data_IF_496920633141
#
_entry.id   IF_496920633141
#
_cell.length_a   1.000
_cell.length_b   1.000
_cell.length_c   1.000
_cell.angle_alpha   90.00
_cell.angle_beta   90.00
_cell.angle_gamma   90.00
#
_symmetry.space_group_name_H-M   'P 1'
#
loop_
_entity.id
_entity.type
_entity.pdbx_description
1 polymer ?
#
# COMPACT_ATOMS: atom_id res chain seq x y z
N UNK A 1 -12.21 44.29 -51.98
CA UNK A 1 -12.39 42.76 -51.28
C UNK A 1 -12.75 41.80 -52.32
N UNK A 2 -11.71 40.86 -52.38
CA UNK A 2 -11.99 39.99 -52.73
C UNK A 2 -12.81 38.74 -52.42
N UNK A 3 -13.89 38.07 -53.17
CA UNK A 3 -14.73 37.10 -52.79
C UNK A 3 -13.80 36.30 -51.73
N UNK A 4 -12.64 36.09 -51.71
CA UNK A 4 -11.55 34.90 -51.13
C UNK A 4 -11.25 35.71 -49.27
N UNK A 5 -11.49 36.93 -49.80
CA UNK A 5 -11.32 37.78 -48.42
C UNK A 5 -12.54 38.05 -47.50
N UNK A 6 -13.86 37.13 -48.30
CA UNK A 6 -15.28 37.54 -47.56
C UNK A 6 -15.67 36.40 -47.09
N UNK A 7 -15.14 35.06 -47.51
CA UNK A 7 -15.00 33.71 -47.35
C UNK A 7 -14.14 33.71 -45.91
N UNK A 8 -13.34 33.66 -45.82
CA UNK A 8 -11.98 33.94 -44.75
C UNK A 8 -12.58 34.84 -43.51
N UNK A 9 -13.44 35.51 -43.39
CA UNK A 9 -13.82 36.92 -42.89
C UNK A 9 -15.15 36.26 -42.46
N UNK A 10 -15.59 35.26 -43.01
CA UNK A 10 -16.71 34.48 -42.62
C UNK A 10 -16.50 33.51 -41.61
N UNK A 11 -15.47 32.76 -41.96
CA UNK A 11 -14.93 31.37 -41.62
C UNK A 11 -14.06 32.02 -40.18
N UNK A 12 -13.50 33.02 -40.03
CA UNK A 12 -13.17 33.52 -38.97
C UNK A 12 -14.29 33.95 -37.94
N UNK A 13 -15.29 34.75 -38.42
CA UNK A 13 -16.52 35.25 -37.54
C UNK A 13 -17.09 33.85 -36.88
N UNK A 14 -17.22 32.70 -37.78
CA UNK A 14 -17.84 31.67 -37.61
C UNK A 14 -17.17 30.63 -36.28
N UNK A 15 -16.26 31.09 -36.52
CA UNK A 15 -14.81 30.30 -35.24
C UNK A 15 -15.03 30.98 -34.35
N UNK A 16 -14.98 32.97 -33.98
CA UNK A 16 -15.28 33.51 -33.12
C UNK A 16 -16.39 32.99 -32.40
N UNK A 17 -17.64 33.13 -32.59
CA UNK A 17 -18.71 32.75 -32.29
C UNK A 17 -18.49 31.25 -31.83
N UNK A 18 -18.38 30.40 -32.04
CA UNK A 18 -18.08 29.07 -31.56
C UNK A 18 -17.01 28.86 -30.42
N UNK A 19 -15.87 29.70 -30.51
CA UNK A 19 -14.92 29.41 -29.37
C UNK A 19 -16.01 30.90 -28.35
N UNK A 20 -16.98 31.21 -28.49
CA UNK A 20 -17.71 32.03 -27.57
C UNK A 20 -18.25 31.23 -27.37
N UNK A 21 -19.04 30.69 -27.75
CA UNK A 21 -20.16 29.31 -27.01
C UNK A 21 -19.33 28.51 -26.17
N UNK A 22 -18.28 27.75 -26.97
CA UNK A 22 -17.72 27.41 -25.67
C UNK A 22 -17.30 27.91 -24.56
N UNK A 23 -16.48 29.19 -24.49
CA UNK A 23 -16.41 29.99 -23.16
C UNK A 23 -17.40 30.27 -22.68
N UNK A 24 -18.73 30.24 -22.94
CA UNK A 24 -19.77 30.70 -21.86
C UNK A 24 -20.60 29.46 -21.64
N UNK A 25 -20.08 28.47 -22.26
CA UNK A 25 -20.61 26.73 -21.68
C UNK A 25 -19.53 26.41 -20.34
N UNK A 26 -18.32 27.03 -20.44
CA UNK A 26 -17.50 26.74 -19.56
C UNK A 26 -17.76 27.48 -18.23
N UNK A 27 -17.87 28.88 -18.59
CA UNK A 27 -18.27 29.58 -17.50
C UNK A 27 -19.41 29.04 -16.86
N UNK A 28 -20.61 28.38 -17.22
CA UNK A 28 -22.33 27.96 -16.47
C UNK A 28 -21.33 26.84 -16.17
N UNK A 29 -20.01 26.21 -16.65
CA UNK A 29 -19.61 24.65 -16.11
C UNK A 29 -19.17 24.89 -14.80
N UNK A 30 -18.13 26.06 -14.52
CA UNK A 30 -17.32 26.52 -13.47
C UNK A 30 -18.65 27.34 -12.39
N UNK A 31 -19.76 27.77 -13.04
CA UNK A 31 -20.43 28.67 -11.78
C UNK A 31 -21.45 27.27 -11.17
N UNK A 32 -21.26 26.17 -11.95
CA UNK A 32 -22.63 25.25 -11.30
C UNK A 32 -21.66 24.41 -10.83
N UNK A 33 -20.29 23.98 -10.88
CA UNK A 33 -19.31 23.79 -9.92
C UNK A 33 -19.33 24.54 -8.71
N UNK A 34 -19.06 25.52 -8.97
CA UNK A 34 -18.94 26.12 -7.67
C UNK A 34 -19.86 26.14 -6.10
N UNK A 35 -21.57 26.22 -7.45
CA UNK A 35 -22.34 25.89 -6.64
C UNK A 35 -22.73 25.04 -5.86
N UNK A 36 -22.31 23.82 -6.50
CA UNK A 36 -22.52 22.28 -5.69
C UNK A 36 -21.20 22.14 -4.48
N UNK A 37 -20.11 22.59 -4.53
CA UNK A 37 -19.21 23.04 -4.05
C UNK A 37 -19.31 23.37 -2.55
N UNK A 38 -19.88 24.88 -3.02
CA UNK A 38 -20.59 25.70 -1.33
C UNK A 38 -21.68 24.91 -1.08
N UNK A 39 -22.95 24.32 -1.83
CA UNK A 39 -24.07 23.19 -1.09
C UNK A 39 -23.22 22.23 -0.14
N UNK A 40 -22.00 21.65 -0.39
CA UNK A 40 -21.43 19.99 0.01
C UNK A 40 -20.77 21.31 1.41
N UNK A 41 -19.81 22.61 0.98
CA UNK A 41 -19.42 23.07 2.32
C UNK A 41 -20.46 23.58 3.25
N UNK A 42 -21.65 23.96 3.26
CA UNK A 42 -22.55 24.32 4.14
C UNK A 42 -23.26 23.33 4.52
N UNK A 43 -23.16 22.01 4.27
CA UNK A 43 -23.87 20.60 4.75
C UNK A 43 -22.79 20.26 5.70
N UNK A 44 -21.38 19.88 5.12
CA UNK A 44 -20.31 19.95 5.90
C UNK A 44 -20.06 20.56 7.22
N UNK A 45 -20.03 22.11 7.36
CA UNK A 45 -20.25 23.12 8.77
C UNK A 45 -21.64 22.45 9.21
N UNK A 46 -23.06 22.11 9.33
CA UNK A 46 -24.27 21.65 9.99
C UNK A 46 -24.27 20.70 10.55
N UNK A 47 -23.16 19.67 9.67
CA UNK A 47 -22.60 18.36 10.31
C UNK A 47 -21.76 18.37 11.36
N UNK A 48 -21.06 19.33 10.92
CA UNK A 48 -19.86 19.59 12.00
C UNK A 48 -20.81 20.68 13.69
N UNK A 49 -21.44 21.03 13.48
CA UNK A 49 -22.57 21.48 14.11
C UNK A 49 -23.02 20.68 15.35
N UNK A 50 -23.64 19.73 14.29
CA UNK A 50 -25.00 18.73 15.02
C UNK A 50 -23.84 17.96 15.73
N UNK A 51 -22.58 17.52 15.47
CA UNK A 51 -21.53 16.40 16.13
C UNK A 51 -21.34 17.45 17.35
N UNK A 52 -21.20 18.29 17.72
CA UNK A 52 -21.13 18.77 18.41
C UNK A 52 -22.20 19.01 19.72
N UNK A 53 -23.31 19.09 18.81
CA UNK A 53 -24.49 19.25 19.80
C UNK A 53 -25.21 17.72 20.29
N UNK A 54 -24.61 16.92 19.98
CA UNK A 54 -24.72 15.47 20.43
C UNK A 54 -24.21 15.21 21.11
N UNK A 55 -24.76 15.29 22.15
CA UNK A 55 -23.74 15.21 23.87
C UNK A 55 -24.47 14.24 25.09
N UNK A 56 -23.87 13.16 25.64
CA UNK A 56 -24.44 12.46 26.07
C UNK A 56 -25.47 12.92 27.46
N UNK A 57 -25.57 14.20 27.46
CA UNK A 57 -26.25 14.51 28.80
C UNK A 57 -27.86 15.12 28.25
N UNK A 58 -27.98 15.11 26.89
CA UNK A 58 -29.14 15.55 26.93
C UNK A 58 -30.20 14.48 26.74
N UNK A 59 -31.93 14.95 26.82
CA UNK A 59 -32.69 13.92 26.74
C UNK A 59 -32.79 13.05 25.62
N UNK A 60 -32.84 11.63 25.62
CA UNK A 60 -33.15 10.64 24.99
C UNK A 60 -34.34 10.87 23.46
N UNK A 61 -35.23 11.93 23.86
CA UNK A 61 -35.61 12.14 22.51
C UNK A 61 -35.31 13.17 21.76
N UNK A 62 -34.18 13.69 22.52
CA UNK A 62 -33.83 15.23 22.02
C UNK A 62 -32.41 14.85 21.54
N UNK A 63 -31.78 13.72 21.35
CA UNK A 63 -30.55 13.06 20.92
C UNK A 63 -31.10 12.46 19.42
N UNK A 64 -32.33 11.25 19.50
CA UNK A 64 -32.93 11.03 18.92
C UNK A 64 -33.11 11.84 17.25
N UNK A 65 -33.58 13.29 17.77
CA UNK A 65 -34.70 14.18 16.99
C UNK A 65 -32.40 14.33 16.18
N UNK A 66 -31.41 15.00 16.85
CA UNK A 66 -30.48 15.71 16.38
C UNK A 66 -29.50 14.40 15.83
N UNK A 67 -29.82 12.77 15.96
CA UNK A 67 -29.34 12.14 15.05
C UNK A 67 -29.83 11.43 13.84
N UNK A 68 -31.45 11.55 13.93
CA UNK A 68 -32.25 11.82 12.64
C UNK A 68 -31.91 12.86 11.44
N UNK A 69 -31.69 14.03 12.36
CA UNK A 69 -31.54 15.41 11.52
C UNK A 69 -30.24 15.28 10.74
N UNK A 70 -28.82 14.82 11.56
CA UNK A 70 -27.65 14.26 10.80
C UNK A 70 -27.40 13.96 9.65
N UNK A 71 -28.35 12.57 10.22
CA UNK A 71 -28.61 11.91 9.08
C UNK A 71 -29.48 12.04 7.51
N UNK A 72 -30.23 12.96 7.36
CA UNK A 72 -30.53 13.41 6.68
C UNK A 72 -29.90 14.44 6.20
N UNK A 73 -28.93 15.39 6.32
CA UNK A 73 -27.82 16.00 5.84
C UNK A 73 -26.63 15.17 5.00
N UNK A 74 -26.39 14.10 5.84
CA UNK A 74 -25.63 12.99 5.79
C UNK A 74 -25.81 12.33 3.58
N UNK A 75 -27.28 11.61 4.18
CA UNK A 75 -28.16 11.29 2.59
C UNK A 75 -27.93 12.03 1.61
N UNK A 76 -28.08 14.13 1.97
CA UNK A 76 -27.87 14.95 0.84
C UNK A 76 -26.70 15.11 0.63
N UNK A 77 -25.60 14.76 1.55
CA UNK A 77 -24.05 15.18 1.19
C UNK A 77 -23.83 14.07 0.31
N UNK A 78 -24.03 13.09 0.35
CA UNK A 78 -24.33 11.44 -0.68
C UNK A 78 -25.13 11.51 -1.85
N UNK A 79 -25.85 12.19 -1.64
CA UNK A 79 -26.55 12.40 -3.08
C UNK A 79 -26.10 13.38 -3.63
N UNK A 80 -25.14 14.32 -3.23
CA UNK A 80 -24.14 15.48 -3.68
C UNK A 80 -22.85 15.04 -3.82
N UNK A 81 -22.55 13.34 -3.84
CA UNK A 81 -21.09 13.23 -3.98
C UNK A 81 -19.98 13.68 -3.21
N UNK A 82 -20.29 13.95 -2.19
CA UNK A 82 -19.41 13.79 -0.84
C UNK A 82 -19.14 13.15 -0.12
N UNK A 83 -17.94 13.21 0.40
CA UNK A 83 -17.72 12.30 1.88
C UNK A 83 -18.41 12.51 3.22
N UNK A 84 -18.57 12.23 3.86
CA UNK A 84 -19.47 11.55 5.33
C UNK A 84 -17.95 11.79 6.02
N UNK A 85 -17.69 12.96 6.95
CA UNK A 85 -16.86 12.73 7.85
C UNK A 85 -16.86 12.16 9.17
N UNK A 86 -16.38 10.89 9.55
CA UNK A 86 -16.70 10.25 10.66
C UNK A 86 -16.44 10.70 11.92
N UNK A 87 -17.91 9.90 12.72
CA UNK A 87 -18.17 10.89 14.26
C UNK A 87 -16.91 10.33 15.19
N UNK A 88 -15.83 10.90 15.94
CA UNK A 88 -15.10 10.40 16.66
C UNK A 88 -16.14 10.52 18.24
N UNK A 89 -15.99 9.18 18.58
CA UNK A 89 -16.26 8.82 19.41
C UNK A 89 -15.27 8.99 20.73
N UNK A 90 -16.18 10.28 21.37
CA UNK A 90 -14.98 10.25 22.63
C UNK A 90 -15.07 9.11 23.74
N UNK A 91 -14.10 8.14 24.01
CA UNK A 91 -14.81 7.27 24.73
C UNK A 91 -15.01 7.22 26.12
N UNK A 92 -15.64 6.73 26.27
CA UNK A 92 -17.09 6.08 27.61
C UNK A 92 -16.06 4.85 27.96
N UNK A 93 -15.44 4.92 29.19
CA UNK A 93 -14.84 3.27 29.57
C UNK A 93 -16.35 2.31 30.06
N UNK A 94 -16.72 1.47 29.34
CA UNK A 94 -17.52 0.35 29.59
C UNK A 94 -16.86 -0.67 30.34
N UNK A 95 -17.94 -1.01 31.35
CA UNK A 95 -17.00 -1.53 32.49
C UNK A 95 -17.14 -3.04 32.51
N UNK A 96 -15.96 -3.50 33.04
CA UNK A 96 -16.00 -5.52 33.47
C UNK A 96 -16.86 -5.64 33.52
N UNK A 97 -17.92 -7.18 32.43
CA UNK A 97 -18.46 -7.93 33.57
C UNK A 97 -17.69 -9.42 33.39
N UNK A 98 -17.95 -10.13 33.99
CA UNK A 98 -16.99 -11.46 34.12
C UNK A 98 -17.80 -12.78 33.69
N UNK A 99 -17.05 -13.34 33.31
CA UNK A 99 -16.80 -14.68 32.45
C UNK A 99 -18.17 -15.78 33.10
N UNK A 100 -18.85 -16.17 32.56
CA UNK A 100 -19.65 -17.77 33.08
C UNK A 100 -19.30 -19.00 32.61
N UNK A 101 -19.00 -19.16 34.09
CA UNK A 101 -18.47 -20.68 33.37
C UNK A 101 -19.74 -22.07 32.95
N UNK A 102 -19.06 -22.93 32.37
CA UNK A 102 -19.54 -23.83 31.93
C UNK A 102 -18.96 -25.09 31.71
N UNK A 103 -18.81 -25.98 32.09
CA UNK A 103 -18.30 -27.28 33.00
C UNK A 103 -17.81 -28.20 31.58
N UNK A 104 -16.52 -28.88 31.76
CA UNK A 104 -16.03 -30.12 31.16
C UNK A 104 -17.34 -31.13 30.79
N UNK A 105 -17.33 -32.48 30.50
CA UNK A 105 -15.91 -33.40 31.33
C UNK A 105 -15.78 -34.22 29.48
N UNK A 106 -14.25 -34.25 30.00
CA UNK A 106 -13.51 -35.44 30.26
C UNK A 106 -13.43 -36.91 29.54
N UNK A 107 -12.42 -37.10 28.47
CA UNK A 107 -11.61 -37.96 28.81
C UNK A 107 -10.62 -38.54 27.99
N UNK A 108 -9.57 -38.85 29.20
CA UNK A 108 -7.83 -38.71 28.26
C UNK A 108 -7.99 -40.29 29.59
N UNK A 109 -6.88 -41.63 29.72
CA UNK A 109 -5.80 -40.94 28.58
C UNK A 109 -5.03 -42.58 28.11
N UNK A 110 -3.88 -42.15 27.48
CA UNK A 110 -2.41 -42.78 27.67
C UNK A 110 -1.50 -42.51 26.33
N UNK A 111 -0.51 -42.09 26.50
CA UNK A 111 1.26 -42.56 26.76
C UNK A 111 1.84 -43.26 25.80
N UNK A 112 2.83 -43.21 25.16
CA UNK A 112 4.29 -42.91 25.52
C UNK A 112 4.84 -42.76 24.05
N UNK A 113 5.77 -41.95 24.15
CA UNK A 113 7.18 -42.17 24.33
C UNK A 113 7.83 -41.60 22.63
N UNK A 114 9.23 -40.43 22.97
CA UNK A 114 9.92 -40.75 22.20
C UNK A 114 11.79 -41.20 22.83
N UNK A 115 12.36 -41.52 22.17
CA UNK A 115 13.47 -40.57 20.98
C UNK A 115 14.04 -40.76 20.01
N UNK A 116 15.00 -40.50 19.19
CA UNK A 116 15.58 -40.57 18.01
C UNK A 116 16.93 -41.53 18.69
N UNK A 117 17.97 -41.22 17.11
CA UNK A 117 18.61 -40.84 16.17
C UNK A 117 19.60 -42.19 15.14
N UNK A 118 20.34 -42.09 14.47
CA UNK A 118 21.21 -42.45 13.66
C UNK A 118 20.64 -42.91 12.54
N UNK A 119 21.61 -42.86 11.14
CA UNK A 119 23.18 -42.70 10.41
C UNK A 119 22.79 -41.97 8.93
N UNK A 120 23.88 -41.15 8.81
CA UNK A 120 24.57 -41.53 7.73
C UNK A 120 25.82 -42.43 7.31
N UNK A 121 26.12 -43.05 6.46
CA UNK A 121 26.58 -42.20 5.38
C UNK A 121 26.76 -42.66 3.98
N UNK A 122 27.10 -42.12 2.80
CA UNK A 122 28.36 -42.11 1.88
C UNK A 122 27.75 -42.86 0.44
N UNK A 123 28.52 -42.41 -0.43
CA UNK A 123 29.32 -43.19 -1.70
C UNK A 123 28.12 -43.26 -2.98
N UNK A 124 28.32 -42.19 -4.11
CA UNK A 124 29.34 -41.97 -5.22
C UNK A 124 29.25 -42.79 -6.10
N UNK A 125 28.56 -42.75 -7.50
CA UNK A 125 29.18 -42.90 -8.94
C UNK A 125 28.70 -42.31 -9.89
N UNK A 126 29.54 -41.91 -10.57
CA UNK A 126 29.79 -41.04 -12.08
C UNK A 126 28.82 -41.65 -12.62
N UNK A 127 28.75 -40.56 -13.98
CA UNK A 127 28.08 -40.73 -14.92
C UNK A 127 27.71 -39.83 -16.19
N UNK A 128 29.25 -40.01 -17.12
CA UNK A 128 29.59 -39.25 -18.42
C UNK A 128 28.77 -38.01 -19.09
N UNK A 129 29.24 -37.42 -19.41
CA UNK A 129 29.08 -36.28 -20.72
C UNK A 129 28.95 -36.31 -21.41
N UNK A 130 28.50 -36.23 -22.97
CA UNK A 130 29.26 -36.31 -24.18
C UNK A 130 29.22 -34.64 -24.29
N UNK A 131 29.89 -34.37 -25.42
CA UNK A 131 30.37 -33.00 -26.10
C UNK A 131 29.42 -33.67 -27.42
N UNK A 132 29.24 -32.01 -28.09
CA UNK A 132 28.76 -31.89 -29.18
C UNK A 132 29.38 -31.92 -30.54
N UNK A 133 28.61 -32.59 -31.59
CA UNK A 133 29.63 -32.30 -33.25
C UNK A 133 29.04 -31.01 -33.70
N UNK A 134 30.10 -29.97 -34.12
CA UNK A 134 30.70 -28.98 -34.69
C UNK A 134 29.52 -29.36 -35.87
N UNK A 135 28.57 -28.49 -36.50
CA UNK A 135 28.42 -28.69 -38.36
C UNK A 135 28.48 -26.73 -38.31
N UNK A 136 29.85 -26.54 -39.72
CA UNK A 136 30.53 -25.18 -40.39
C UNK A 136 29.03 -24.97 -41.44
N UNK A 137 27.97 -24.03 -41.27
CA UNK A 137 27.26 -23.28 -42.55
C UNK A 137 26.63 -21.69 -42.14
N UNK A 138 27.54 -20.72 -42.71
CA UNK A 138 26.77 -19.46 -42.98
C UNK A 138 26.11 -19.66 -44.03
N UNK A 139 24.57 -19.20 -43.54
CA UNK A 139 24.21 -17.94 -44.66
C UNK A 139 23.11 -17.38 -44.28
N UNK A 140 22.76 -15.85 -44.81
CA UNK A 140 22.76 -14.38 -43.97
C UNK A 140 21.14 -14.85 -44.45
N UNK A 141 19.74 -14.08 -44.32
CA UNK A 141 19.00 -13.43 -44.50
C UNK A 141 17.62 -14.13 -44.57
N UNK A 142 16.37 -14.14 -43.73
CA UNK A 142 15.49 -14.24 -44.19
C UNK A 142 14.26 -14.39 -42.66
N UNK A 143 14.03 -12.91 -42.25
CA UNK A 143 12.81 -12.56 -41.70
C UNK A 143 11.47 -13.91 -40.94
N UNK A 144 11.29 -14.35 -40.00
CA UNK A 144 10.26 -15.23 -39.86
C UNK A 144 10.21 -16.36 -39.26
N UNK A 145 10.76 -17.03 -38.42
CA UNK A 145 10.04 -18.24 -38.01
C UNK A 145 10.54 -18.32 -36.03
N UNK A 146 9.52 -17.82 -35.81
CA UNK A 146 8.94 -17.88 -34.69
C UNK A 146 8.62 -19.57 -34.27
N UNK A 147 9.75 -20.55 -33.04
CA UNK A 147 9.88 -21.25 -32.48
C UNK A 147 8.69 -21.56 -31.43
N UNK A 148 8.14 -22.17 -31.27
CA UNK A 148 7.22 -22.56 -29.97
C UNK A 148 8.35 -23.41 -29.22
N UNK A 149 8.54 -22.86 -28.25
CA UNK A 149 9.75 -23.40 -26.84
C UNK A 149 8.30 -23.29 -26.79
N UNK A 150 7.93 -24.76 -25.66
CA UNK A 150 7.02 -24.71 -24.66
C UNK A 150 8.11 -25.01 -23.59
N UNK A 151 8.02 -23.85 -23.05
CA UNK A 151 8.41 -23.61 -21.47
C UNK A 151 7.54 -22.49 -21.28
N UNK A 152 6.95 -21.57 -20.09
CA UNK A 152 6.14 -20.52 -19.48
C UNK A 152 7.07 -19.70 -19.87
N UNK A 153 7.42 -18.63 -20.56
CA UNK A 153 7.53 -17.90 -20.32
C UNK A 153 7.04 -16.62 -21.13
N UNK A 154 6.00 -16.36 -21.46
CA UNK A 154 5.29 -15.71 -22.59
C UNK A 154 5.05 -14.22 -22.22
N UNK A 155 4.96 -13.83 -20.91
CA UNK A 155 4.42 -12.81 -20.49
C UNK A 155 5.46 -11.20 -20.14
N UNK A 156 6.60 -11.49 -19.93
CA UNK A 156 7.29 -11.01 -19.62
C UNK A 156 7.96 -10.33 -20.63
N UNK A 157 8.00 -11.23 -22.03
CA UNK A 157 8.52 -10.98 -23.43
C UNK A 157 7.83 -9.31 -24.20
N UNK A 158 6.31 -9.44 -23.64
CA UNK A 158 5.43 -8.11 -24.54
C UNK A 158 6.15 -6.81 -23.22
N UNK A 159 6.58 -6.75 -22.76
CA UNK A 159 7.03 -5.83 -21.07
C UNK A 159 8.88 -5.56 -21.26
N UNK A 160 9.10 -6.76 -22.29
CA UNK A 160 10.96 -6.42 -21.74
C UNK A 160 11.12 -4.99 -22.41
N UNK A 161 10.90 -4.39 -22.96
CA UNK A 161 11.49 -2.88 -23.53
C UNK A 161 11.24 -2.39 -22.13
N UNK A 162 10.07 -2.18 -21.53
CA UNK A 162 9.60 -1.35 -20.27
C UNK A 162 10.48 -1.65 -19.27
N UNK A 163 11.29 -3.09 -19.21
CA UNK A 163 11.59 -3.37 -18.15
C UNK A 163 12.96 -2.74 -18.49
N UNK A 164 13.70 -2.80 -19.81
CA UNK A 164 15.11 -2.37 -20.17
C UNK A 164 15.13 -0.88 -19.50
N UNK A 165 13.75 -0.01 -19.80
CA UNK A 165 13.64 1.28 -19.81
C UNK A 165 13.56 1.72 -18.49
N UNK A 166 13.43 0.58 -17.59
CA UNK A 166 13.23 0.87 -16.32
C UNK A 166 14.87 0.52 -15.54
N UNK A 167 15.80 -0.18 -15.93
CA UNK A 167 17.25 -0.12 -15.74
C UNK A 167 17.32 0.79 -15.96
N UNK A 168 17.33 1.77 -17.08
CA UNK A 168 18.04 2.38 -17.66
C UNK A 168 17.64 4.06 -17.74
N UNK A 169 16.74 3.97 -17.28
CA UNK A 169 16.09 5.59 -16.75
C UNK A 169 15.52 5.83 -15.27
N UNK A 170 16.48 5.65 -14.00
CA UNK A 170 16.07 5.45 -12.64
C UNK A 170 15.81 6.95 -12.07
N UNK A 171 16.13 7.93 -12.98
CA UNK A 171 16.06 9.42 -12.50
C UNK A 171 14.34 9.71 -12.79
N UNK A 172 14.15 8.95 -13.63
CA UNK A 172 11.85 9.86 -14.23
C UNK A 172 11.38 8.31 -14.23
N UNK A 173 11.30 7.42 -13.36
CA UNK A 173 11.04 6.37 -12.96
C UNK A 173 9.09 6.67 -12.83
N UNK A 174 9.11 7.48 -12.01
CA UNK A 174 7.74 8.15 -11.51
C UNK A 174 6.82 8.37 -12.58
N UNK A 175 7.64 9.21 -14.06
CA UNK A 175 6.85 9.56 -14.95
C UNK A 175 6.73 8.68 -16.05
N UNK A 176 7.76 7.53 -15.90
CA UNK A 176 7.45 6.52 -16.72
C UNK A 176 6.64 5.64 -16.23
N UNK A 177 6.61 5.02 -14.73
CA UNK A 177 5.29 4.18 -14.62
C UNK A 177 3.72 4.41 -14.69
N UNK A 178 4.20 6.24 -14.28
CA UNK A 178 2.47 7.18 -14.76
C UNK A 178 2.25 6.44 -16.62
N UNK A 179 2.98 6.70 -17.36
CA UNK A 179 2.53 6.18 -18.96
C UNK A 179 2.43 4.64 -18.89
N UNK A 180 2.59 3.73 -17.81
CA UNK A 180 2.58 2.26 -18.38
C UNK A 180 1.37 1.91 -18.83
N UNK A 181 1.07 1.08 -20.24
CA UNK A 181 -0.48 0.52 -20.29
C UNK A 181 -1.11 0.03 -19.04
N UNK A 182 -2.15 -0.38 -18.92
CA UNK A 182 -3.21 -0.45 -17.89
C UNK A 182 -2.57 -2.14 -17.79
N UNK A 183 -2.31 -2.96 -18.71
CA UNK A 183 -1.64 -4.39 -18.85
C UNK A 183 -0.35 -4.53 -18.49
N UNK A 184 0.48 -3.12 -18.25
CA UNK A 184 1.74 -3.83 -17.22
C UNK A 184 1.44 -3.53 -15.96
N UNK A 185 0.60 -2.36 -16.02
CA UNK A 185 0.30 -2.29 -14.51
C UNK A 185 -0.57 -3.68 -13.33
N UNK A 186 -1.39 -4.38 -14.27
CA UNK A 186 -2.24 -5.40 -14.16
C UNK A 186 -1.10 -6.95 -14.00
N UNK A 187 0.17 -6.55 -14.45
CA UNK A 187 0.81 -7.90 -14.57
C UNK A 187 1.98 -8.28 -13.28
N UNK A 188 1.38 -9.46 -12.61
CA UNK A 188 2.27 -9.25 -11.67
C UNK A 188 4.36 -9.28 -11.60
N UNK A 189 4.06 -10.37 -12.38
CA UNK A 189 5.41 -10.50 -12.45
C UNK A 189 6.16 -9.17 -13.05
N UNK A 190 5.26 -8.22 -13.91
CA UNK A 190 6.15 -7.22 -14.39
C UNK A 190 6.17 -5.87 -13.47
N UNK A 191 5.46 -5.97 -12.25
CA UNK A 191 5.27 -5.37 -11.17
C UNK A 191 5.81 -5.06 -9.87
N UNK A 192 6.17 -7.00 -9.62
CA UNK A 192 7.31 -7.51 -9.39
C UNK A 192 8.69 -6.90 -9.19
N UNK A 193 9.37 -6.72 -10.77
CA UNK A 193 10.44 -6.16 -11.21
C UNK A 193 10.51 -4.71 -10.95
N UNK A 194 9.06 -3.75 -11.13
CA UNK A 194 9.55 -2.52 -10.93
C UNK A 194 9.11 -2.32 -9.02
N UNK A 195 8.75 -3.51 -8.44
CA UNK A 195 9.58 -3.72 -6.92
C UNK A 195 10.46 -3.85 -6.22
N UNK A 196 11.21 -4.54 -7.27
CA UNK A 196 12.53 -4.92 -7.08
C UNK A 196 13.50 -3.47 -6.74
N UNK A 197 13.30 -2.54 -7.92
CA UNK A 197 13.76 -1.18 -8.25
C UNK A 197 13.48 -0.42 -6.94
N UNK A 198 12.23 -0.24 -6.58
CA UNK A 198 11.38 0.12 -6.09
C UNK A 198 9.94 -0.13 -5.82
N UNK A 199 9.47 -0.77 -4.07
CA UNK A 199 8.64 -1.12 -3.77
C UNK A 199 7.17 -0.03 -3.28
N UNK A 200 7.61 0.86 -3.18
CA UNK A 200 6.47 1.90 -3.03
C UNK A 200 5.95 2.54 -4.42
N UNK A 201 7.21 2.51 -5.72
CA UNK A 201 6.28 2.86 -6.56
C UNK A 201 5.09 1.93 -7.48
N UNK A 202 6.25 0.50 -7.18
CA UNK A 202 5.31 -1.05 -7.46
C UNK A 202 4.13 -0.61 -6.86
N UNK A 203 4.11 -0.29 -5.38
CA UNK A 203 2.95 -0.68 -4.44
C UNK A 203 1.73 0.85 -5.50
N UNK A 204 2.16 1.99 -5.91
CA UNK A 204 1.36 3.19 -6.02
C UNK A 204 0.79 3.03 -7.43
N UNK A 205 1.28 2.39 -7.92
CA UNK A 205 1.35 2.29 -9.90
C UNK A 205 0.40 0.64 -10.08
N UNK A 206 0.56 -0.08 -9.33
CA UNK A 206 -0.08 -1.18 -9.49
C UNK A 206 -1.33 -0.93 -9.66
N UNK A 207 -2.35 -1.99 -10.39
CA UNK A 207 -3.69 -1.39 -10.53
C UNK A 207 -4.02 -2.56 -9.44
N UNK A 208 -5.68 -1.64 -9.19
CA UNK A 208 -6.42 -2.05 -8.13
C UNK A 208 -6.49 -3.95 -8.05
N UNK A 209 -6.61 -4.90 -9.03
CA UNK A 209 -6.31 -5.99 -8.66
C UNK A 209 -5.54 -6.67 -8.06
N UNK A 210 -4.25 -6.25 -8.46
CA UNK A 210 -3.20 -6.63 -7.95
C UNK A 210 -2.86 -5.88 -5.92
N UNK A 211 -3.56 -5.01 -5.79
CA UNK A 211 -3.26 -4.36 -4.67
C UNK A 211 -3.96 -5.06 -3.72
N UNK A 212 -4.84 -5.80 -4.21
CA UNK A 212 -5.52 -6.83 -3.27
C UNK A 212 -5.28 -7.99 -3.02
N UNK A 213 -4.31 -8.62 -3.64
CA UNK A 213 -3.52 -9.84 -3.63
C UNK A 213 -2.36 -9.63 -2.40
N UNK A 214 -2.74 -10.61 -1.59
CA UNK A 214 -1.99 -10.55 -0.33
C UNK A 214 -0.70 -11.35 -0.72
N UNK A 215 -0.79 -12.19 -1.74
CA UNK A 215 0.59 -13.12 -2.27
C UNK A 215 2.05 -11.94 -2.59
N UNK A 216 0.84 -10.93 -3.57
CA UNK A 216 1.76 -10.48 -4.29
C UNK A 216 2.53 -8.81 -3.32
N UNK A 217 1.23 -8.38 -2.14
CA UNK A 217 1.98 -7.17 -1.58
C UNK A 217 2.76 -7.68 -0.09
N UNK A 218 2.75 -9.50 0.18
CA UNK A 218 3.93 -10.04 1.06
C UNK A 218 5.59 -9.83 0.56
N UNK A 219 5.53 -9.97 -1.11
CA UNK A 219 6.39 -10.30 -2.32
C UNK A 219 6.74 -8.88 -1.52
N UNK A 220 6.36 -7.39 -2.26
CA UNK A 220 6.52 -6.36 -1.79
C UNK A 220 6.85 -5.90 -0.76
N UNK A 221 6.02 -6.26 0.14
CA UNK A 221 6.63 -5.84 1.33
C UNK A 221 7.87 -6.38 1.78
N UNK A 222 8.42 -7.34 1.65
CA UNK A 222 9.73 -8.15 1.77
C UNK A 222 11.31 -7.80 0.67
N UNK A 223 10.65 -6.94 -0.31
CA UNK A 223 11.39 -5.81 -0.62
C UNK A 223 12.56 -4.76 0.07
N UNK A 224 13.78 -4.68 -0.49
CA UNK A 224 14.07 -3.87 0.21
C UNK A 224 14.18 -2.40 -0.53
N UNK A 225 13.32 -1.37 0.26
CA UNK A 225 14.08 0.19 -0.99
C UNK A 225 14.89 0.44 -0.70
N UNK A 226 16.02 0.58 -2.02
CA UNK A 226 17.20 0.93 -2.16
C UNK A 226 17.05 2.26 -2.28
N UNK A 227 16.30 3.17 -2.65
CA UNK A 227 16.34 4.42 -3.22
C UNK A 227 15.57 5.79 -2.04
N UNK A 228 14.65 4.66 -1.27
CA UNK A 228 14.25 5.52 0.37
C UNK A 228 13.08 6.80 0.05
N UNK A 229 12.54 6.22 -1.05
CA UNK A 229 11.14 7.23 -2.20
C UNK A 229 9.94 6.97 -1.72
N UNK A 230 10.10 6.20 -0.74
CA UNK A 230 8.87 5.74 0.01
C UNK A 230 8.51 4.96 0.81
N UNK A 231 7.32 4.19 1.10
CA UNK A 231 7.47 3.24 1.85
C UNK A 231 5.79 2.17 1.30
N UNK A 232 6.36 1.42 1.09
CA UNK A 232 5.47 0.51 0.35
C UNK A 232 4.04 0.05 0.94
N UNK A 233 4.40 -0.09 2.22
CA UNK A 233 2.92 -0.46 3.34
C UNK A 233 2.19 1.12 3.12
N UNK A 234 2.63 2.31 3.19
CA UNK A 234 2.03 3.44 3.53
C UNK A 234 1.17 3.71 1.81
N UNK A 235 1.53 2.85 0.90
CA UNK A 235 1.00 2.80 -0.53
C UNK A 235 0.23 2.02 -0.17
N UNK A 236 -0.01 1.01 0.33
CA UNK A 236 -0.91 -0.17 0.25
C UNK A 236 -2.12 0.48 0.95
N UNK A 237 -3.54 -0.82 0.12
CA UNK A 237 -4.49 -0.14 0.85
C UNK A 237 -4.87 -0.71 2.16
N UNK A 238 -5.57 -0.01 3.53
CA UNK A 238 -5.37 -0.35 4.89
C UNK A 238 -5.87 -1.52 4.50
N UNK A 239 -6.71 -1.94 4.08
CA UNK A 239 -7.72 -3.45 4.25
C UNK A 239 -6.30 -5.09 3.36
N UNK A 240 -5.69 -4.29 2.76
CA UNK A 240 -4.68 -5.45 2.49
C UNK A 240 -3.77 -5.65 3.37
N UNK A 241 -3.44 -4.48 4.46
CA UNK A 241 -2.52 -4.77 5.43
C UNK A 241 -2.30 -5.65 6.13
N UNK A 242 -2.29 -7.00 6.01
CA UNK A 242 -2.38 -8.70 6.59
C UNK A 242 -1.18 -8.28 7.32
N UNK A 243 -1.46 -9.35 8.55
CA UNK A 243 -0.36 -9.16 9.36
C UNK A 243 1.23 -10.07 8.70
N UNK A 244 0.79 -10.99 7.91
CA UNK A 244 2.07 -11.22 7.43
C UNK A 244 2.57 -10.10 6.76
N UNK A 245 2.21 -9.53 5.52
CA UNK A 245 2.42 -8.01 5.04
C UNK A 245 3.01 -7.11 5.86
N UNK A 246 2.43 -6.79 6.54
CA UNK A 246 3.51 -5.89 7.79
C UNK A 246 4.59 -6.38 8.82
N UNK A 247 4.39 -7.87 9.09
CA UNK A 247 5.32 -8.66 9.64
C UNK A 247 6.55 -8.49 8.44
N UNK A 248 6.09 -8.52 7.22
CA UNK A 248 7.64 -8.81 6.13
C UNK A 248 8.07 -7.89 5.97
N UNK A 249 7.44 -6.70 6.19
CA UNK A 249 7.52 -5.57 5.74
C UNK A 249 8.49 -4.97 6.85
N UNK A 250 8.25 -4.84 8.08
CA UNK A 250 8.78 -4.75 9.60
C UNK A 250 9.93 -5.53 9.44
N UNK A 251 10.15 -6.78 8.91
CA UNK A 251 11.62 -7.39 8.83
C UNK A 251 12.63 -6.98 7.89
N UNK A 252 12.30 -5.95 6.90
CA UNK A 252 12.98 -5.24 6.13
C UNK A 252 13.54 -3.94 6.77
N UNK A 253 12.16 -3.33 7.25
CA UNK A 253 12.57 -1.59 7.98
C UNK A 253 10.94 -1.54 9.19
N UNK A 254 12.23 -2.25 10.59
CA UNK A 254 11.49 -1.65 12.24
C UNK A 254 10.74 -0.71 12.11
N UNK A 255 10.64 0.29 11.37
CA UNK A 255 9.82 1.62 11.27
C UNK A 255 8.09 1.30 11.53
N UNK A 256 8.28 0.43 10.20
CA UNK A 256 6.61 -0.14 9.27
C UNK A 256 6.19 -0.65 10.75
N UNK A 257 6.43 -1.16 12.17
CA UNK A 257 5.45 -1.49 13.62
C UNK A 257 4.68 -0.28 13.64
N UNK A 258 4.46 0.90 12.73
CA UNK A 258 3.44 1.45 12.68
C UNK A 258 1.87 1.37 12.75
N UNK A 259 1.93 0.38 11.75
CA UNK A 259 1.03 -0.08 11.00
C UNK A 259 0.48 -1.53 11.71
N UNK A 260 0.94 -1.64 12.43
CA UNK A 260 0.81 -3.06 13.34
C UNK A 260 -0.39 -2.31 14.51
N UNK A 261 -1.62 -3.78 14.59
CA UNK A 261 -2.95 -3.64 14.99
C UNK A 261 -2.82 -4.58 16.08
N UNK A 262 -3.00 -4.43 16.96
CA UNK A 262 -3.74 -5.36 17.63
C UNK A 262 -4.55 -6.88 17.33
N UNK A 263 -5.19 -6.72 16.61
CA UNK A 263 -6.28 -7.48 16.24
C UNK A 263 -5.48 -8.58 14.84
N UNK A 264 -4.28 -8.34 14.95
CA UNK A 264 -3.71 -9.01 13.75
C UNK A 264 -2.57 -10.07 14.93
N UNK A 265 -3.28 -11.24 14.05
CA UNK A 265 -2.83 -12.65 14.43
C UNK A 265 -1.11 -12.46 14.69
N UNK A 266 -0.21 -11.85 14.05
CA UNK A 266 1.23 -11.63 14.18
C UNK A 266 1.53 -10.85 14.66
N UNK A 267 0.47 -9.93 15.29
CA UNK A 267 1.02 -9.07 16.27
C UNK A 267 1.97 -8.69 17.33
N UNK A 268 2.10 -9.45 18.15
CA UNK A 268 3.10 -9.94 19.32
C UNK A 268 4.61 -10.16 18.53
N UNK A 269 4.59 -11.23 17.18
CA UNK A 269 5.94 -11.36 16.61
C UNK A 269 6.26 -10.07 15.39
N UNK A 270 5.38 -9.14 15.18
CA UNK A 270 5.76 -7.77 14.44
C UNK A 270 6.30 -7.18 15.78
N UNK A 271 5.84 -7.02 16.76
CA UNK A 271 6.69 -6.16 17.83
C UNK A 271 7.88 -6.55 18.42
N UNK A 272 8.15 -8.35 18.48
CA UNK A 272 9.45 -8.48 18.69
C UNK A 272 10.97 -8.31 17.49
N UNK A 273 9.95 -8.42 16.37
CA UNK A 273 10.98 -8.13 15.10
C UNK A 273 11.06 -6.88 15.51
N UNK A 274 10.81 -5.73 15.23
CA UNK A 274 10.66 -4.13 15.62
C UNK A 274 11.71 -4.02 16.38
N UNK A 275 11.41 -4.50 17.98
CA UNK A 275 12.01 -3.91 18.70
C UNK A 275 14.06 -4.66 18.86
N UNK A 276 13.65 -5.87 17.87
CA UNK A 276 15.41 -6.53 17.74
C UNK A 276 16.14 -5.74 16.90
N UNK A 277 15.39 -5.26 15.77
CA UNK A 277 15.47 -4.14 14.61
C UNK A 277 16.21 -2.70 14.82
N UNK A 278 15.05 -2.39 16.04
CA UNK A 278 15.65 -1.10 16.58
C UNK A 278 16.75 -0.69 18.00
N UNK A 279 16.65 -2.19 18.44
CA UNK A 279 18.30 -2.52 19.67
C UNK A 279 19.67 -2.32 18.54
N UNK A 280 19.44 -3.34 17.68
CA UNK A 280 20.58 -3.23 16.40
C UNK A 280 20.93 -1.97 16.00
N UNK A 281 19.77 -0.72 15.66
CA UNK A 281 20.04 0.28 15.28
C UNK A 281 20.85 1.45 16.22
N UNK A 282 19.91 1.33 17.67
CA UNK A 282 20.27 2.10 18.48
C UNK A 282 21.77 1.69 18.77
N UNK A 283 22.48 -0.04 18.64
CA UNK A 283 23.87 0.09 18.93
C UNK A 283 24.94 0.33 17.78
N UNK A 284 24.40 0.66 16.66
CA UNK A 284 25.11 0.88 15.67
C UNK A 284 25.33 2.69 15.70
N UNK A 285 24.29 3.64 16.27
CA UNK A 285 24.50 5.00 16.69
C UNK A 285 25.44 5.42 18.08
N UNK A 286 26.69 5.29 17.81
CA UNK A 286 27.66 6.02 18.48
C UNK A 286 27.29 7.17 19.19
N UNK A 287 26.86 7.46 20.21
CA UNK A 287 26.69 8.98 21.01
C UNK A 287 25.78 9.64 20.38
N UNK A 288 25.83 10.07 19.10
CA UNK A 288 24.98 11.33 18.67
C UNK A 288 23.56 11.61 18.64
N UNK A 289 22.92 10.56 18.32
CA UNK A 289 21.15 10.48 17.99
C UNK A 289 20.62 10.63 19.31
N UNK A 290 19.63 11.69 19.27
CA UNK A 290 18.27 11.17 20.65
C UNK A 290 17.56 9.95 20.03
N UNK A 291 17.96 9.06 20.57
CA UNK A 291 17.39 7.54 20.55
C UNK A 291 16.12 7.32 20.62
N UNK A 292 15.12 8.65 21.85
CA UNK A 292 13.56 8.50 21.72
C UNK A 292 12.81 9.13 20.39
N UNK A 293 14.14 9.73 19.45
CA UNK A 293 13.39 9.98 18.20
C UNK A 293 13.87 9.00 16.95
N UNK A 294 14.20 7.49 17.53
CA UNK A 294 14.52 6.61 16.68
C UNK A 294 13.62 5.27 16.68
N UNK A 295 13.49 5.25 18.00
CA UNK A 295 12.16 4.58 18.88
C UNK A 295 10.90 4.55 18.00
N UNK A 296 10.47 3.83 17.70
CA UNK A 296 8.68 3.77 17.00
C UNK A 296 7.70 4.16 18.36
N UNK A 297 7.25 5.08 18.39
CA UNK A 297 6.04 5.40 19.16
C UNK A 297 5.88 3.95 20.10
N UNK A 298 5.19 3.30 18.70
CA UNK A 298 4.42 1.50 19.83
C UNK A 298 5.30 1.54 20.73
N UNK A 299 6.33 1.17 20.55
CA UNK A 299 7.65 0.19 21.53
C UNK A 299 7.65 0.78 22.48
N UNK A 300 7.49 2.86 22.39
CA UNK A 300 7.98 3.64 23.55
C UNK A 300 6.93 3.59 24.70
N UNK A 301 5.75 2.69 24.70
CA UNK A 301 4.89 2.59 25.50
C UNK A 301 5.17 1.54 26.47
N UNK A 302 6.14 0.28 25.66
CA UNK A 302 6.55 -0.83 26.78
C UNK A 302 8.13 -0.24 27.57
N UNK A 303 7.73 0.04 28.80
CA UNK A 303 8.39 0.58 29.81
C UNK A 303 9.50 -0.36 30.11
N UNK A 304 9.58 -1.74 30.17
CA UNK A 304 10.94 -3.05 29.68
C UNK A 304 11.57 -2.91 28.45
N UNK A 305 10.72 -2.39 27.64
CA UNK A 305 12.16 -2.27 26.33
C UNK A 305 12.71 -1.21 26.30
N UNK A 306 11.96 0.42 26.64
CA UNK A 306 12.54 1.66 26.63
C UNK A 306 14.03 1.24 28.02
N UNK A 307 13.72 0.55 29.15
CA UNK A 307 14.66 0.46 29.89
C UNK A 307 16.11 -0.08 29.39
N UNK A 308 15.92 -1.32 28.39
CA UNK A 308 16.81 -2.16 27.58
C UNK A 308 17.74 -0.72 26.88
N UNK A 309 17.27 -0.03 26.33
CA UNK A 309 17.44 1.22 24.84
C UNK A 309 18.14 1.69 25.60
N UNK A 310 17.83 2.38 26.76
CA UNK A 310 18.56 3.30 27.88
C UNK A 310 20.08 2.54 28.58
N UNK A 311 19.72 1.58 28.87
CA UNK A 311 20.84 0.77 29.23
C UNK A 311 21.95 0.52 28.16
N UNK A 312 21.62 0.34 26.65
CA UNK A 312 22.48 0.61 25.45
C UNK A 312 23.21 1.78 25.44
N UNK A 313 22.35 2.87 25.64
CA UNK A 313 22.74 4.33 25.08
C UNK A 313 24.13 4.70 26.43
N UNK A 314 23.50 4.56 27.75
CA UNK A 314 24.33 4.65 28.39
C UNK A 314 26.19 3.67 28.88
N UNK A 315 25.83 2.78 28.14
CA UNK A 315 27.17 1.83 28.40
C UNK A 315 27.74 2.07 27.14
N UNK A 316 26.91 2.66 25.85
CA UNK A 316 28.12 3.44 24.64
C UNK A 316 28.67 4.95 24.45
N UNK A 317 28.03 5.70 25.97
CA UNK A 317 28.79 6.80 26.25
C UNK A 317 29.85 6.96 27.01
N UNK A 318 31.18 5.96 26.74
CA UNK A 318 32.57 5.11 27.63
C UNK A 318 33.46 4.93 26.44
#
# INVERSE_FOLDING_TARGET
MSDEQVLEFLAERKRLDELRQAYEAKQHEDEAKAELEGKRAKLLQEIGTLNKDITPDKEDEELLALINQRKKLEDELEALGGEVPERQEEAVPEKKKAPKKEEAPQEAPKEEAAPAPEEAPEAAEETKVPEPPKSIFKEDSGFGQEAIVQGSPKEIGEFSRFLHELETNHDSLGSFLQNLPKEAKMNEAFMLKVAEVDPAYAMHYADQTLKHDEKWNVKVASMKNSRNSGNALAEMLPEARTGQVVLAGTTQDFRNVRFATPDMAEYDRILEVAKGGTLAKVKDLKEAADAHLLVPKILQKDKAFMQEVEKIIKNGKK
#
